data_IF_715417128725
#
_entry.id   IF_715417128725
#
_cell.length_a   1.000
_cell.length_b   1.000
_cell.length_c   1.000
_cell.angle_alpha   90.00
_cell.angle_beta   90.00
_cell.angle_gamma   90.00
#
_symmetry.space_group_name_H-M   'P 1'
#
loop_
_entity.id
_entity.type
_entity.pdbx_description
1 polymer ?
#
# COMPACT_ATOMS: atom_id res chain seq x y z
N UNK A 1 4.69 18.89 -18.20
CA UNK A 1 3.99 18.07 -17.40
C UNK A 1 5.19 16.60 -17.33
N UNK A 2 4.70 15.97 -16.05
CA UNK A 2 6.03 15.05 -16.14
C UNK A 2 4.81 13.98 -16.19
N UNK A 3 5.88 12.36 -16.26
CA UNK A 3 4.66 11.21 -16.40
C UNK A 3 4.31 11.16 -15.12
N UNK A 4 4.81 11.23 -14.22
CA UNK A 4 3.86 11.02 -13.01
C UNK A 4 2.28 12.26 -12.99
N UNK A 5 2.29 13.39 -13.22
CA UNK A 5 1.38 13.76 -13.44
C UNK A 5 0.43 13.25 -14.33
N UNK A 6 1.01 12.96 -15.62
CA UNK A 6 -0.01 12.36 -16.39
C UNK A 6 -0.76 11.17 -15.94
N UNK A 7 -0.01 10.38 -15.15
CA UNK A 7 -0.11 9.01 -14.36
C UNK A 7 -1.33 9.03 -13.46
N UNK A 8 -1.46 10.17 -12.19
CA UNK A 8 -1.87 10.18 -11.24
C UNK A 8 -2.93 11.62 -11.58
N UNK A 9 -2.75 12.12 -12.51
CA UNK A 9 -3.82 13.24 -12.79
C UNK A 9 -4.22 14.36 -11.62
N UNK A 10 -2.84 14.61 -11.65
CA UNK A 10 -2.76 15.80 -10.38
C UNK A 10 -2.90 16.94 -11.18
N UNK A 11 -4.01 17.87 -10.65
CA UNK A 11 -4.94 19.07 -11.26
C UNK A 11 -4.04 20.19 -10.62
N UNK A 12 -4.47 19.80 -9.09
CA UNK A 12 -3.77 21.29 -8.22
C UNK A 12 -2.24 21.24 -8.13
N UNK A 13 -1.65 22.24 -8.10
CA UNK A 13 -0.21 22.79 -8.11
C UNK A 13 0.21 23.11 -7.00
N UNK A 14 -0.82 23.41 -5.95
CA UNK A 14 -0.06 23.22 -4.46
C UNK A 14 0.07 21.89 -4.13
N UNK A 15 -0.83 20.72 -4.62
CA UNK A 15 -0.56 19.40 -4.18
C UNK A 15 1.00 18.65 -4.88
N UNK A 16 1.07 19.54 -5.97
CA UNK A 16 1.82 18.82 -6.81
C UNK A 16 3.80 19.51 -6.02
N UNK A 17 3.63 20.83 -5.60
CA UNK A 17 4.77 21.46 -4.77
C UNK A 17 5.09 20.69 -3.90
N UNK A 18 4.25 19.98 -3.15
CA UNK A 18 3.71 19.77 -1.71
C UNK A 18 4.60 18.06 -2.36
N UNK A 19 4.36 17.06 -2.71
CA UNK A 19 4.94 16.19 -4.02
C UNK A 19 6.31 16.61 -3.67
N UNK A 20 6.95 17.69 -4.57
CA UNK A 20 8.34 18.13 -4.89
C UNK A 20 9.14 18.28 -3.60
N UNK A 21 8.48 19.06 -2.35
CA UNK A 21 8.91 19.30 -1.00
C UNK A 21 8.87 17.59 -0.42
N UNK A 22 7.53 17.31 -0.57
CA UNK A 22 7.98 15.84 -0.10
C UNK A 22 9.13 14.65 -0.48
N UNK A 23 10.09 15.07 -0.85
CA UNK A 23 11.23 14.40 -1.25
C UNK A 23 11.38 13.29 -2.54
N UNK A 24 10.22 13.54 -3.37
CA UNK A 24 10.51 12.98 -4.34
C UNK A 24 11.61 13.65 -5.33
N UNK A 25 12.85 12.56 -4.60
CA UNK A 25 14.20 12.56 -5.33
C UNK A 25 13.87 12.21 -7.01
N UNK A 26 13.93 12.88 -8.43
CA UNK A 26 14.15 11.85 -9.47
C UNK A 26 14.85 11.03 -9.87
N UNK A 27 16.05 11.34 -9.20
CA UNK A 27 17.31 10.79 -9.14
C UNK A 27 17.07 9.33 -8.43
N UNK A 28 16.73 8.83 -6.93
CA UNK A 28 16.42 7.91 -6.53
C UNK A 28 15.20 6.95 -7.30
N UNK A 29 14.15 8.26 -8.15
CA UNK A 29 13.42 7.24 -8.99
C UNK A 29 13.85 6.62 -9.66
N UNK A 30 14.79 7.04 -10.52
CA UNK A 30 15.30 6.38 -11.66
C UNK A 30 16.27 5.19 -11.05
N UNK A 31 17.15 5.52 -9.79
CA UNK A 31 17.62 3.87 -8.99
C UNK A 31 16.52 3.08 -9.44
N UNK A 32 15.14 3.38 -8.33
CA UNK A 32 14.49 2.28 -8.28
C UNK A 32 14.20 1.53 -9.42
N UNK A 33 13.37 2.88 -10.49
CA UNK A 33 13.25 1.98 -11.92
C UNK A 33 14.71 0.76 -12.53
N UNK A 34 15.99 1.35 -12.33
CA UNK A 34 16.80 0.18 -12.59
C UNK A 34 16.52 -0.96 -12.03
N UNK A 35 16.39 -0.75 -10.58
CA UNK A 35 16.57 -2.29 -9.83
C UNK A 35 14.96 -3.11 -9.54
N UNK A 36 13.89 -1.96 -10.15
CA UNK A 36 12.54 -2.70 -9.56
C UNK A 36 11.98 -2.60 -10.83
N UNK A 37 11.83 -3.26 -11.90
CA UNK A 37 10.42 -3.67 -13.06
C UNK A 37 9.38 -3.02 -12.87
N UNK A 38 8.84 -2.95 -11.67
CA UNK A 38 7.61 -3.03 -11.05
C UNK A 38 7.36 -1.00 -11.26
N UNK A 39 8.31 -0.20 -11.05
CA UNK A 39 8.27 0.93 -11.69
C UNK A 39 8.13 1.64 -12.89
N UNK A 40 8.63 0.43 -13.80
CA UNK A 40 8.36 0.57 -15.81
C UNK A 40 7.24 1.11 -15.72
N UNK A 41 5.39 0.93 -15.06
CA UNK A 41 4.55 1.46 -15.05
C UNK A 41 4.73 3.18 -15.46
N UNK A 42 6.13 4.18 -15.43
CA UNK A 42 6.11 4.74 -15.72
C UNK A 42 6.43 4.80 -17.40
N UNK A 43 6.07 4.07 -18.18
CA UNK A 43 5.95 4.03 -19.38
C UNK A 43 7.13 3.69 -20.17
N UNK A 44 7.52 4.36 -21.02
CA UNK A 44 8.85 4.19 -21.78
C UNK A 44 10.20 3.57 -21.12
N UNK A 45 10.13 3.99 -19.79
CA UNK A 45 11.36 2.96 -19.20
C UNK A 45 11.47 1.93 -18.93
N UNK A 46 10.12 1.51 -19.26
CA UNK A 46 10.23 -0.35 -19.42
C UNK A 46 10.97 -1.07 -20.31
N UNK A 47 11.47 -0.34 -21.25
CA UNK A 47 12.19 -1.40 -22.25
C UNK A 47 13.79 -1.28 -22.09
N UNK A 48 14.33 -0.07 -21.24
CA UNK A 48 15.43 0.19 -20.80
C UNK A 48 15.67 -0.95 -19.77
N UNK A 49 14.93 -1.35 -18.98
CA UNK A 49 15.57 -1.77 -17.90
C UNK A 49 14.80 -3.72 -17.54
N UNK A 50 14.31 -3.71 -18.75
CA UNK A 50 13.71 -5.31 -18.75
C UNK A 50 14.46 -5.99 -19.44
N UNK A 51 15.97 -6.26 -18.91
CA UNK A 51 16.70 -6.50 -19.80
C UNK A 51 17.27 -7.33 -18.57
N UNK A 52 16.65 -7.17 -17.22
CA UNK A 52 17.25 -7.99 -15.98
C UNK A 52 17.01 -9.21 -16.30
N UNK A 53 17.64 -10.31 -16.50
CA UNK A 53 17.32 -11.99 -16.83
C UNK A 53 17.28 -12.28 -15.43
N UNK A 54 17.81 -12.44 -14.75
CA UNK A 54 17.46 -12.74 -12.84
C UNK A 54 16.15 -12.40 -12.44
N UNK A 55 15.77 -11.15 -12.89
CA UNK A 55 14.12 -10.60 -12.67
C UNK A 55 13.54 -11.31 -13.62
N UNK A 56 13.89 -11.85 -14.91
CA UNK A 56 12.79 -12.40 -15.57
C UNK A 56 12.64 -13.55 -15.28
N UNK A 57 13.65 -14.46 -15.43
CA UNK A 57 13.95 -15.87 -15.03
C UNK A 57 12.82 -16.02 -13.72
N UNK A 58 13.23 -15.55 -12.17
CA UNK A 58 12.20 -15.20 -11.81
C UNK A 58 10.34 -15.03 -11.68
N UNK A 59 10.01 -14.35 -12.35
CA UNK A 59 8.76 -13.97 -13.03
C UNK A 59 8.47 -15.00 -13.54
N UNK A 60 9.04 -15.65 -14.27
CA UNK A 60 8.76 -16.92 -15.42
C UNK A 60 8.63 -18.01 -14.60
N UNK A 61 9.16 -18.55 -13.32
CA UNK A 61 9.26 -19.19 -12.53
C UNK A 61 7.37 -18.73 -11.70
N UNK A 62 7.52 -17.33 -11.33
CA UNK A 62 6.04 -17.45 -10.16
C UNK A 62 5.04 -17.41 -11.06
N UNK A 63 5.23 -17.00 -12.55
CA UNK A 63 4.43 -17.28 -13.76
C UNK A 63 3.63 -19.24 -13.84
N UNK A 64 5.26 -19.80 -13.75
CA UNK A 64 4.75 -21.36 -14.05
C UNK A 64 4.27 -21.59 -12.53
N UNK A 65 4.62 -21.11 -11.79
CA UNK A 65 3.65 -21.42 -9.97
C UNK A 65 2.03 -21.63 -9.85
N UNK A 66 1.73 -20.03 -10.97
CA UNK A 66 0.37 -19.91 -10.36
C UNK A 66 -0.62 -21.04 -11.87
N UNK A 67 0.00 -22.06 -12.22
CA UNK A 67 -0.42 -22.59 -12.80
C UNK A 67 -0.56 -24.17 -12.70
N UNK A 68 0.45 -24.31 -10.70
CA UNK A 68 0.62 -25.50 -10.55
C UNK A 68 -0.75 -25.81 -9.56
N UNK A 69 -1.09 -27.15 -10.44
CA UNK A 69 -2.69 -27.72 -9.60
C UNK A 69 -2.39 -27.73 -7.91
N UNK A 70 -1.65 -27.60 -7.70
CA UNK A 70 -1.22 -28.01 -6.15
C UNK A 70 -1.58 -26.43 -5.22
N UNK A 71 -1.39 -25.11 -6.06
CA UNK A 71 -2.29 -24.15 -5.82
C UNK A 71 -3.47 -24.05 -5.71
N UNK A 72 -4.57 -24.07 -5.08
CA UNK A 72 -5.68 -23.56 -5.17
C UNK A 72 -6.31 -21.97 -5.18
N UNK A 73 -5.76 -21.64 -3.99
CA UNK A 73 -5.52 -19.84 -3.82
C UNK A 73 -4.06 -19.38 -4.42
N UNK A 74 -4.33 -18.24 -4.62
CA UNK A 74 -3.61 -17.32 -5.12
C UNK A 74 -3.68 -16.10 -4.04
N UNK A 75 -2.90 -16.05 -2.83
CA UNK A 75 -2.38 -15.02 -1.71
C UNK A 75 -1.75 -13.86 -2.65
N UNK A 76 -1.81 -12.49 -2.37
CA UNK A 76 -1.63 -11.52 -2.71
C UNK A 76 -1.38 -10.47 -1.49
N UNK A 77 0.23 -9.76 -1.13
CA UNK A 77 0.16 -8.25 -0.62
C UNK A 77 -0.60 -7.61 -1.63
N UNK A 78 -0.65 -6.49 -0.88
CA UNK A 78 -1.49 -5.43 -1.58
C UNK A 78 -0.15 -4.24 -2.11
N UNK A 79 0.62 -3.61 -0.72
CA UNK A 79 1.53 -2.21 -1.22
C UNK A 79 2.54 -3.09 -1.50
N UNK A 80 3.21 -2.42 -2.48
CA UNK A 80 4.70 -3.09 -2.82
C UNK A 80 4.59 -4.16 -3.64
N UNK A 81 3.62 -4.75 -3.73
CA UNK A 81 3.04 -5.95 -4.44
C UNK A 81 2.47 -5.96 -5.75
N UNK A 82 0.93 -5.27 -5.49
CA UNK A 82 0.03 -5.04 -6.68
C UNK A 82 -0.28 -3.89 -6.95
N UNK A 83 -0.12 -2.78 -5.94
CA UNK A 83 -0.16 -1.67 -5.90
C UNK A 83 1.15 -0.76 -5.24
N UNK A 84 1.59 0.57 -5.53
CA UNK A 84 2.58 1.32 -5.44
C UNK A 84 2.21 2.50 -4.75
N UNK A 85 2.75 3.33 -4.08
CA UNK A 85 2.54 4.57 -3.77
C UNK A 85 4.15 5.36 -4.72
N UNK A 86 3.82 6.15 -5.61
CA UNK A 86 4.76 7.39 -6.38
C UNK A 86 5.76 7.73 -5.45
N UNK A 87 6.04 7.72 -4.22
CA UNK A 87 6.71 8.42 -3.05
C UNK A 87 8.36 7.11 -2.95
N UNK A 88 8.96 7.95 -2.57
CA UNK A 88 10.86 7.46 -2.35
C UNK A 88 10.56 6.72 -0.94
N UNK A 89 9.63 7.48 -0.07
CA UNK A 89 9.43 6.96 1.14
C UNK A 89 7.92 6.97 1.57
N UNK A 90 7.18 5.85 1.70
CA UNK A 90 5.74 5.49 1.50
C UNK A 90 4.98 7.14 2.60
N UNK A 91 5.81 7.52 3.50
CA UNK A 91 5.83 8.50 4.56
C UNK A 91 5.62 10.09 4.45
N UNK A 92 6.23 9.97 3.13
CA UNK A 92 6.47 11.37 2.58
C UNK A 92 4.58 11.07 1.65
N UNK A 93 3.88 11.00 2.10
CA UNK A 93 2.30 10.92 1.72
C UNK A 93 1.87 11.95 2.84
N UNK A 94 1.91 11.66 3.83
CA UNK A 94 1.15 12.75 4.79
C UNK A 94 2.05 14.03 5.37
N UNK A 95 3.02 14.64 3.59
CA UNK A 95 3.29 15.57 3.96
C UNK A 95 2.06 16.39 2.99
N UNK A 96 1.72 15.81 2.12
CA UNK A 96 0.32 16.66 2.07
C UNK A 96 -0.69 16.78 2.91
N UNK A 97 -0.69 16.36 3.66
CA UNK A 97 -1.32 16.98 4.93
C UNK A 97 -1.37 17.68 5.56
N UNK A 98 -0.03 18.34 5.40
CA UNK A 98 0.41 19.51 6.21
C UNK A 98 -0.28 20.77 5.15
N UNK A 99 -1.12 20.94 4.42
CA UNK A 99 -1.22 21.92 3.50
C UNK A 99 -2.63 22.42 3.77
N UNK A 100 -3.80 21.10 4.36
CA UNK A 100 -4.98 20.73 4.92
C UNK A 100 -4.93 21.62 6.13
N UNK A 101 -4.06 21.02 7.22
CA UNK A 101 -3.41 21.42 8.19
C UNK A 101 -3.18 22.70 8.34
N UNK A 102 -2.24 23.69 7.80
CA UNK A 102 -2.11 24.79 7.96
C UNK A 102 -3.19 26.06 7.48
N UNK A 103 -4.22 25.55 6.39
CA UNK A 103 -5.30 26.21 6.08
C UNK A 103 -5.61 26.62 7.94
N UNK A 104 -5.59 25.42 8.68
CA UNK A 104 -7.10 25.73 9.44
C UNK A 104 -6.22 25.84 11.17
N UNK A 105 -4.81 25.41 11.25
CA UNK A 105 -3.84 25.40 12.55
C UNK A 105 -2.72 26.41 12.07
N UNK A 106 -2.82 27.64 12.51
CA UNK A 106 -0.97 28.07 12.88
C UNK A 106 0.07 27.65 13.90
N UNK A 107 0.33 26.57 13.38
CA UNK A 107 1.20 25.63 14.27
C UNK A 107 3.09 25.64 13.97
N UNK A 108 3.56 25.10 14.75
CA UNK A 108 5.10 25.41 14.93
C UNK A 108 5.62 24.05 14.60
N UNK A 109 4.71 22.70 14.43
CA UNK A 109 5.19 21.81 14.20
C UNK A 109 4.13 21.05 12.89
N UNK A 110 4.81 20.63 12.00
CA UNK A 110 3.72 20.15 10.57
C UNK A 110 2.66 18.73 11.19
N UNK A 111 2.28 18.62 10.26
CA UNK A 111 0.99 17.57 10.77
C UNK A 111 1.27 16.21 10.39
N UNK A 112 2.19 15.98 9.26
CA UNK A 112 2.67 14.45 9.31
C UNK A 112 4.01 14.41 10.09
N UNK A 113 4.51 15.46 11.19
CA UNK A 113 5.28 14.67 12.32
C UNK A 113 4.28 14.72 13.36
N UNK A 114 3.38 15.15 13.37
CA UNK A 114 2.32 15.15 15.09
C UNK A 114 1.72 13.66 14.09
N UNK A 115 1.26 13.24 13.08
CA UNK A 115 0.91 12.36 12.53
C UNK A 115 1.96 10.58 12.78
N UNK A 116 3.07 10.90 12.42
CA UNK A 116 4.28 9.82 12.54
C UNK A 116 4.38 9.55 14.11
N UNK A 117 4.65 10.51 15.01
CA UNK A 117 4.71 10.37 16.25
C UNK A 117 3.26 9.80 17.01
N UNK A 118 2.17 9.88 16.71
CA UNK A 118 1.02 9.77 17.00
C UNK A 118 0.98 7.90 16.93
N UNK A 119 1.48 7.28 15.91
CA UNK A 119 2.00 6.07 14.79
C UNK A 119 2.33 5.43 15.79
N UNK A 120 3.75 5.86 16.10
CA UNK A 120 5.24 5.72 16.95
C UNK A 120 4.57 5.23 18.45
N UNK A 121 3.66 5.99 18.58
CA UNK A 121 3.10 6.19 20.41
C UNK A 121 2.82 4.85 21.04
N UNK A 122 1.30 5.22 19.69
CA UNK A 122 0.24 4.03 19.91
C UNK A 122 0.83 2.72 19.67
N UNK A 123 1.73 2.18 18.20
CA UNK A 123 2.40 1.51 18.45
C UNK A 123 2.98 0.75 19.54
N UNK A 124 3.83 1.67 20.58
CA UNK A 124 4.27 1.33 21.97
C UNK A 124 3.22 0.85 23.00
N UNK A 125 2.18 1.61 22.91
CA UNK A 125 0.94 1.41 24.18
C UNK A 125 -0.01 0.19 23.59
N UNK A 126 0.39 -0.17 22.57
CA UNK A 126 -0.23 -1.72 22.30
C UNK A 126 0.86 -2.60 22.30
N UNK A 127 1.73 -2.49 22.77
CA UNK A 127 2.44 -4.12 22.50
C UNK A 127 2.34 -5.01 23.52
N UNK A 128 2.01 -5.78 23.06
CA UNK A 128 1.48 -7.12 24.12
C UNK A 128 0.07 -6.97 24.29
N UNK A 129 -0.55 -6.22 23.49
CA UNK A 129 -2.02 -6.08 23.59
C UNK A 129 -2.63 -6.62 22.71
N UNK A 130 -2.02 -5.94 21.28
CA UNK A 130 -2.49 -6.96 20.16
C UNK A 130 -1.39 -6.62 18.81
N UNK A 131 -1.84 -6.69 17.51
CA UNK A 131 -0.17 -7.12 16.63
C UNK A 131 -0.50 -5.94 16.19
N UNK A 132 -1.77 -5.36 15.88
CA UNK A 132 -1.51 -4.13 14.59
C UNK A 132 -2.44 -2.69 15.39
N UNK A 133 -2.53 -1.86 14.78
CA UNK A 133 -3.62 -0.83 15.34
C UNK A 133 -4.77 0.01 13.88
N UNK A 134 -5.38 0.61 13.72
CA UNK A 134 -6.41 0.75 12.89
C UNK A 134 -6.21 2.70 12.90
N UNK A 135 -6.22 2.86 11.26
CA UNK A 135 -6.74 4.39 11.29
C UNK A 135 -7.01 5.28 12.28
N UNK A 136 -8.24 4.94 12.45
CA UNK A 136 -9.33 5.61 13.92
C UNK A 136 -8.12 5.69 15.15
N UNK A 137 -7.78 4.60 15.57
CA UNK A 137 -6.77 4.83 16.59
C UNK A 137 -5.86 5.65 16.49
N UNK A 138 -5.49 5.63 15.47
CA UNK A 138 -3.81 6.65 15.32
C UNK A 138 -4.45 8.08 15.52
N UNK A 139 -5.50 8.36 14.87
CA UNK A 139 -6.37 10.03 14.64
C UNK A 139 -7.22 10.03 16.36
N UNK A 140 -7.05 8.92 17.28
CA UNK A 140 -7.73 9.21 18.22
C UNK A 140 -6.78 9.47 19.01
N UNK A 141 -5.16 9.13 18.43
CA UNK A 141 -4.08 9.56 19.67
C UNK A 141 -3.61 10.99 18.81
N UNK A 142 -3.70 11.16 17.91
CA UNK A 142 -3.61 12.51 17.11
C UNK A 142 -4.30 13.34 18.36
N UNK A 143 -5.18 13.35 18.42
CA UNK A 143 -6.74 14.14 19.50
C UNK A 143 -5.69 14.59 20.96
N UNK A 144 -6.02 13.22 21.32
CA UNK A 144 -5.07 12.86 22.67
C UNK A 144 -3.64 13.46 22.97
N UNK A 145 -2.72 12.94 21.89
CA UNK A 145 -1.44 13.76 22.48
C UNK A 145 -1.22 15.48 22.05
N UNK A 146 -1.98 15.93 20.94
CA UNK A 146 -1.73 16.57 20.44
C UNK A 146 -2.72 18.11 20.70
N UNK A 147 -3.81 17.61 21.03
CA UNK A 147 -4.82 18.42 21.88
C UNK A 147 -5.27 19.45 20.38
N UNK A 148 -5.54 18.27 19.11
CA UNK A 148 -5.92 18.72 18.25
C UNK A 148 -7.71 18.59 18.09
N UNK A 149 -8.32 19.21 17.79
CA UNK A 149 -9.79 19.58 17.36
C UNK A 149 -10.34 18.18 16.85
N UNK A 150 -11.50 17.21 17.48
CA UNK A 150 -11.49 16.14 17.03
C UNK A 150 -12.17 16.75 15.48
N UNK A 151 -12.86 17.24 15.27
CA UNK A 151 -13.29 17.82 14.10
C UNK A 151 -12.52 18.17 12.64
N UNK A 152 -11.64 18.77 13.28
CA UNK A 152 -10.06 18.73 12.14
C UNK A 152 -9.34 17.45 11.77
N UNK A 153 -9.39 16.64 13.46
CA UNK A 153 -8.94 15.75 13.27
C UNK A 153 -9.65 14.46 12.47
N UNK A 154 -10.74 14.22 12.02
CA UNK A 154 -11.31 13.28 11.23
C UNK A 154 -11.48 13.98 9.85
N UNK A 155 -11.20 15.67 9.45
CA UNK A 155 -11.10 15.99 8.00
C UNK A 155 -10.03 15.26 7.89
N UNK A 156 -8.28 15.66 8.34
CA UNK A 156 -7.81 15.36 8.25
C UNK A 156 -7.36 13.60 7.67
N UNK A 157 -7.95 12.70 8.67
CA UNK A 157 -8.30 11.35 8.52
C UNK A 157 -9.07 11.20 7.74
N UNK A 158 -10.08 11.45 6.73
CA UNK A 158 -10.73 11.59 5.58
C UNK A 158 -9.62 12.19 4.31
N UNK A 159 -9.04 12.94 4.35
CA UNK A 159 -7.61 13.42 3.29
C UNK A 159 -6.63 12.28 3.32
N UNK A 160 -6.41 11.68 4.72
CA UNK A 160 -5.05 10.95 4.72
C UNK A 160 -6.21 9.41 3.45
N UNK A 161 -7.44 9.24 4.02
CA UNK A 161 -7.91 8.24 3.23
C UNK A 161 -7.60 8.66 1.59
N UNK A 162 -8.06 9.62 1.30
CA UNK A 162 -8.22 10.12 -0.20
C UNK A 162 -7.23 10.05 -0.67
N UNK A 163 -6.00 10.32 -0.28
CA UNK A 163 -4.36 10.66 -0.79
C UNK A 163 -4.14 9.61 -0.76
N UNK A 164 -4.26 8.63 0.15
CA UNK A 164 -3.79 6.85 -0.35
C UNK A 164 -4.60 6.49 -1.81
N UNK A 165 -5.73 7.01 -1.65
CA UNK A 165 -6.52 5.88 -3.02
C UNK A 165 -6.12 6.87 -3.99
N UNK A 166 -5.80 8.23 -4.02
CA UNK A 166 -5.61 8.94 -5.14
C UNK A 166 -3.93 8.69 -5.99
N UNK A 167 -2.91 8.54 -4.75
CA UNK A 167 -1.99 8.39 -5.42
C UNK A 167 -1.15 7.33 -5.42
N UNK A 168 -1.89 6.17 -4.61
CA UNK A 168 -1.75 4.94 -5.16
C UNK A 168 -2.03 4.40 -6.29
N UNK A 169 -1.21 3.86 -7.45
CA UNK A 169 -1.29 3.41 -8.76
C UNK A 169 -0.90 1.85 -8.60
N UNK A 170 -1.21 1.19 -10.19
CA UNK A 170 -1.06 -0.41 -9.91
C UNK A 170 0.25 -0.66 -9.87
N UNK A 171 0.57 -1.52 -9.71
CA UNK A 171 1.80 -2.34 -10.18
C UNK A 171 1.91 -3.49 -11.10
N UNK A 172 2.44 -2.66 -12.60
CA UNK A 172 2.28 -3.52 -13.69
C UNK A 172 2.79 -5.53 -13.57
N UNK A 173 3.75 -5.91 -12.62
CA UNK A 173 4.04 -7.11 -12.96
C UNK A 173 2.96 -7.71 -11.55
N UNK A 174 2.49 -6.69 -10.61
CA UNK A 174 1.69 -7.32 -9.71
C UNK A 174 0.30 -7.99 -10.56
N UNK A 175 -0.14 -7.16 -11.39
CA UNK A 175 -1.46 -7.23 -12.11
C UNK A 175 -1.29 -8.46 -13.15
N UNK A 176 0.13 -7.82 -13.96
CA UNK A 176 0.50 -9.40 -14.81
C UNK A 176 -0.59 -11.06 -14.21
N UNK A 177 0.55 -10.93 -12.76
CA UNK A 177 0.32 -12.26 -12.33
C UNK A 177 -1.04 -12.52 -11.78
N UNK A 178 -1.78 -11.17 -11.27
CA UNK A 178 -3.37 -11.46 -11.00
C UNK A 178 -4.27 -11.66 -11.93
N UNK A 179 -3.75 -11.40 -13.32
CA UNK A 179 -4.72 -11.93 -14.37
C UNK A 179 -4.07 -12.87 -14.90
N UNK A 180 -2.98 -13.61 -14.96
CA UNK A 180 -2.44 -14.98 -14.83
C UNK A 180 -3.45 -16.00 -14.37
N UNK A 181 -3.32 -15.55 -12.76
CA UNK A 181 -4.38 -15.90 -11.62
C UNK A 181 -6.23 -16.29 -12.11
N UNK A 182 -6.14 -15.36 -12.72
CA UNK A 182 -7.75 -15.11 -13.42
C UNK A 182 -7.91 -16.26 -14.61
N UNK A 183 -6.94 -16.29 -15.12
CA UNK A 183 -7.36 -17.24 -16.14
C UNK A 183 -7.15 -18.44 -16.00
N UNK A 184 -6.21 -18.82 -15.15
CA UNK A 184 -5.83 -20.02 -14.49
C UNK A 184 -7.05 -20.39 -13.90
N UNK A 185 -8.18 -19.95 -12.97
CA UNK A 185 -9.08 -20.14 -12.49
C UNK A 185 -8.95 -20.35 -11.23
N UNK A 186 -7.85 -19.64 -10.65
CA UNK A 186 -7.51 -19.41 -8.98
C UNK A 186 -8.41 -18.59 -8.27
N UNK A 187 -8.82 -19.55 -6.76
CA UNK A 187 -9.26 -18.91 -5.76
C UNK A 187 -8.21 -17.23 -5.64
N UNK A 188 -8.91 -16.12 -5.51
CA UNK A 188 -7.70 -15.16 -5.64
C UNK A 188 -8.40 -14.55 -4.23
N UNK A 189 -6.76 -13.74 -3.34
CA UNK A 189 -7.17 -13.55 -1.40
C UNK A 189 -6.37 -12.34 -1.93
N UNK A 190 -6.49 -11.37 -0.92
CA UNK A 190 -5.42 -10.41 -0.39
C UNK A 190 -5.32 -10.56 0.50
N UNK A 191 -3.98 -10.77 1.42
CA UNK A 191 -3.26 -10.14 3.00
C UNK A 191 -2.26 -9.21 3.12
N UNK A 192 -2.98 -8.39 4.02
CA UNK A 192 -2.15 -7.47 4.10
C UNK A 192 -1.71 -6.61 5.02
N UNK A 193 -0.51 -6.34 5.85
CA UNK A 193 -0.13 -5.08 6.60
C UNK A 193 -0.87 -4.40 6.49
N UNK A 194 -1.50 -3.80 7.27
CA UNK A 194 -2.00 -2.29 6.55
C UNK A 194 -2.95 -1.83 7.68
N UNK A 195 -2.54 -0.33 8.60
CA UNK A 195 -3.55 0.18 9.48
C UNK A 195 -4.79 0.87 8.79
N UNK A 196 -5.16 1.10 7.24
CA UNK A 196 -6.31 1.30 6.96
C UNK A 196 -7.13 0.46 6.98
N UNK A 197 -8.51 1.05 6.96
CA UNK A 197 -9.81 0.16 7.05
C UNK A 197 -10.02 -0.64 5.57
N UNK A 198 -10.83 -1.35 5.49
CA UNK A 198 -11.71 -2.22 4.57
C UNK A 198 -11.67 -1.41 3.11
N UNK A 199 -12.74 -0.72 3.62
CA UNK A 199 -13.51 0.41 2.39
C UNK A 199 -12.18 1.31 2.24
N UNK A 200 -11.31 1.82 2.64
CA UNK A 200 -10.30 2.34 2.00
C UNK A 200 -9.10 1.09 0.91
N UNK A 201 -9.13 0.32 1.62
CA UNK A 201 -8.29 -1.05 1.11
C UNK A 201 -8.34 -0.85 -0.60
N UNK A 202 -10.27 -1.58 -0.12
CA UNK A 202 -10.94 -1.85 -1.07
C UNK A 202 -11.22 -1.22 -2.24
N UNK A 203 -11.29 0.18 -2.18
CA UNK A 203 -11.48 0.81 -3.20
C UNK A 203 -10.05 1.57 -3.85
N UNK A 204 -8.92 1.39 -3.26
CA UNK A 204 -7.11 1.48 -3.76
C UNK A 204 -7.65 0.10 -4.80
N UNK A 205 -7.47 -1.18 -4.74
CA UNK A 205 -7.68 -2.55 -5.38
C UNK A 205 -8.81 -2.21 -6.82
N UNK A 206 -10.03 -1.69 -6.49
CA UNK A 206 -10.75 -1.56 -7.52
C UNK A 206 -10.26 -0.62 -8.43
N UNK A 207 -10.28 0.79 -7.81
CA UNK A 207 -9.38 1.61 -8.72
C UNK A 207 -8.01 1.42 -9.62
N UNK A 208 -7.58 0.39 -9.10
CA UNK A 208 -6.38 -0.06 -9.71
C UNK A 208 -6.63 -1.38 -10.72
N UNK A 209 -7.92 -1.61 -11.02
CA UNK A 209 -8.62 -2.90 -11.43
C UNK A 209 -8.15 -4.46 -11.09
N UNK A 210 -8.13 -4.09 -9.74
CA UNK A 210 -8.47 -5.67 -8.95
C UNK A 210 -9.77 -5.96 -8.66
N UNK A 211 -10.43 -6.57 -9.54
CA UNK A 211 -11.48 -7.11 -8.70
C UNK A 211 -12.03 -8.89 -8.68
N UNK A 212 -13.29 -8.92 -8.47
CA UNK A 212 -13.17 -10.48 -8.43
C UNK A 212 -12.53 -11.44 -7.75
N UNK A 213 -11.55 -10.71 -6.79
CA UNK A 213 -11.05 -11.60 -5.76
C UNK A 213 -12.46 -11.73 -4.23
N UNK A 214 -11.50 -13.36 -3.29
CA UNK A 214 -12.60 -13.95 -3.15
C UNK A 214 -12.59 -13.18 -2.07
N UNK A 215 -11.57 -12.84 -1.51
CA UNK A 215 -11.59 -11.49 0.26
C UNK A 215 -10.24 -11.22 0.56
N UNK A 216 -10.22 -10.07 1.05
CA UNK A 216 -9.24 -9.56 1.55
C UNK A 216 -9.22 -9.78 3.06
N UNK A 217 -8.09 -10.00 3.68
CA UNK A 217 -7.45 -9.74 5.22
C UNK A 217 -6.84 -9.04 5.38
N UNK A 218 -6.98 -8.06 6.40
CA UNK A 218 -6.11 -6.67 6.93
C UNK A 218 -5.46 -6.87 7.97
N UNK A 219 -4.45 -6.44 8.40
CA UNK A 219 -4.17 -6.59 9.95
C UNK A 219 -4.68 -5.77 10.76
N UNK A 220 -4.98 -4.65 10.49
CA UNK A 220 -5.59 -3.69 11.15
C UNK A 220 -7.48 -4.07 11.44
N UNK A 221 -7.86 -4.87 11.05
CA UNK A 221 -8.94 -6.04 11.13
C UNK A 221 -8.69 -6.84 12.06
N UNK A 222 -7.50 -8.11 11.71
CA UNK A 222 -7.95 -9.34 12.32
C UNK A 222 -7.17 -9.29 13.66
N UNK A 223 -6.30 -7.62 14.05
CA UNK A 223 -5.59 -7.46 15.05
C UNK A 223 -4.15 -8.05 14.83
N UNK A 224 -4.03 -8.87 14.27
CA UNK A 224 -2.54 -9.50 13.45
C UNK A 224 -1.91 -9.56 12.29
N UNK A 225 -0.72 -9.64 12.79
CA UNK A 225 0.32 -9.11 11.75
C UNK A 225 0.66 -10.75 10.35
N UNK A 226 1.41 -10.50 9.51
CA UNK A 226 2.04 -11.67 8.65
C UNK A 226 3.43 -11.72 9.69
N UNK A 227 4.09 -10.93 9.92
CA UNK A 227 5.24 -10.72 10.45
C UNK A 227 5.45 -11.82 11.19
N UNK A 228 4.29 -12.10 12.24
CA UNK A 228 4.53 -13.53 13.15
C UNK A 228 3.34 -14.62 12.66
N UNK A 229 2.97 -14.23 11.28
CA UNK A 229 2.46 -15.68 11.12
C UNK A 229 0.63 -15.59 11.55
N UNK A 230 0.52 -14.54 12.36
CA UNK A 230 -1.08 -14.63 12.81
C UNK A 230 -2.07 -14.73 11.95
N UNK A 231 -1.88 -13.64 10.75
CA UNK A 231 -2.98 -13.26 9.93
C UNK A 231 -2.90 -14.43 8.97
N UNK A 232 -1.84 -14.96 8.56
CA UNK A 232 -2.19 -16.04 7.44
C UNK A 232 -2.95 -17.29 8.25
N UNK A 233 -2.46 -17.37 9.64
CA UNK A 233 -3.44 -18.75 10.26
C UNK A 233 -4.86 -17.96 10.23
N UNK A 234 -5.42 -17.10 10.25
CA UNK A 234 -6.85 -16.30 10.22
C UNK A 234 -7.23 -16.47 8.69
N UNK A 235 -6.25 -16.51 7.95
CA UNK A 235 -7.22 -16.74 6.45
C UNK A 235 -7.60 -18.25 6.29
N UNK A 236 -6.29 -19.04 6.54
CA UNK A 236 -6.02 -20.32 6.79
C UNK A 236 -7.55 -21.29 7.25
N UNK A 237 -7.62 -20.53 8.55
CA UNK A 237 -8.75 -21.48 9.44
C UNK A 237 -9.78 -20.82 8.92
N UNK A 238 -10.60 -19.57 8.25
CA UNK A 238 -11.39 -19.15 7.79
C UNK A 238 -11.89 -19.42 6.33
N UNK A 239 -10.87 -19.74 5.36
CA UNK A 239 -11.11 -20.94 4.31
C UNK A 239 -11.47 -21.98 4.69
N UNK A 240 -10.66 -22.44 5.62
CA UNK A 240 -10.58 -24.01 5.30
C UNK A 240 -10.20 -24.53 4.85
N UNK A 241 -8.48 -24.17 4.44
CA UNK A 241 -7.50 -24.67 3.23
C UNK A 241 -6.46 -25.08 4.10
N UNK A 242 -5.59 -25.98 3.64
CA UNK A 242 -4.30 -26.51 4.02
C UNK A 242 -3.14 -25.20 3.70
N UNK A 243 -2.25 -24.63 3.87
CA UNK A 243 -1.33 -24.09 3.70
C UNK A 243 -0.45 -24.46 2.29
N UNK A 244 -0.16 -25.79 2.00
CA UNK A 244 0.32 -26.12 0.85
C UNK A 244 -0.81 -25.63 0.12
N UNK A 245 -1.94 -25.46 -0.09
CA UNK A 245 -3.20 -25.21 -1.28
C UNK A 245 -2.66 -23.72 -1.59
N UNK A 246 -2.04 -22.53 -0.81
CA UNK A 246 -2.09 -21.24 -0.96
C UNK A 246 -0.40 -21.28 -1.63
N UNK A 247 -0.25 -20.14 -2.90
CA UNK A 247 0.88 -19.80 -3.27
C UNK A 247 0.68 -17.83 -2.68
N UNK A 248 1.63 -17.76 -1.78
CA UNK A 248 1.57 -16.74 -1.50
C UNK A 248 2.89 -15.46 -2.36
N UNK A 249 2.24 -14.17 -2.73
CA UNK A 249 2.99 -13.53 -3.48
C UNK A 249 2.91 -12.02 -2.59
N UNK A 250 4.40 -11.69 -2.55
CA UNK A 250 4.57 -10.86 -1.95
C UNK A 250 6.06 -10.31 -2.29
N UNK A 251 6.07 -8.79 -1.88
CA UNK A 251 7.62 -8.03 -1.81
C UNK A 251 8.26 -8.24 -0.46
N UNK A 252 7.84 -8.80 0.44
CA UNK A 252 8.81 -9.23 1.72
C UNK A 252 9.18 -10.79 1.89
N UNK A 253 10.52 -11.05 1.82
CA UNK A 253 10.71 -12.80 2.33
C UNK A 253 11.14 -12.67 3.82
#
# INVERSE_FOLDING_TARGET
GTILEKQIGIVDSAVWNKIFQARINWDAMKICHTYDASYHRCGQLDLEFTGVRDYDSRLDELKRAVFDPQYKYISFDVFDTVVQRPFYDPQDLFELLDIEYERNVKANISFSKIRKLAEADLRQKIAGTTEDITIDEIYDNVVEMFRIQPELADKLKAFERELEIKFTVCRNTGKEIFELARRAQKQIIFISDMYLDHATVEKILLKNGYDGYLKLFLSSEYRKLKGTGNLYKCAIKELQVKPEEILHIGDNY
#
